data_IF_260852216618
#
_entry.id   IF_260852216618
#
_cell.length_a   1.000
_cell.length_b   1.000
_cell.length_c   1.000
_cell.angle_alpha   90.00
_cell.angle_beta   90.00
_cell.angle_gamma   90.00
#
_symmetry.space_group_name_H-M   'P 1'
#
loop_
_entity.id
_entity.type
_entity.pdbx_description
1 polymer ?
#
# COMPACT_ATOMS: atom_id res chain seq x y z
N UNK A 1 77.55 2.06 42.51
CA UNK A 1 76.77 2.27 41.45
C UNK A 1 75.00 1.61 41.31
N UNK A 2 74.36 2.39 41.38
CA UNK A 2 72.35 1.74 41.80
C UNK A 2 72.00 2.13 40.23
N UNK A 3 71.99 0.80 39.79
CA UNK A 3 70.60 1.16 38.55
C UNK A 3 69.50 0.47 39.45
N UNK A 4 68.83 2.28 38.40
CA UNK A 4 67.21 1.95 38.77
C UNK A 4 66.98 1.98 37.23
N UNK A 5 66.16 0.80 37.81
CA UNK A 5 65.02 -0.19 36.61
C UNK A 5 63.75 0.65 36.76
N UNK A 6 63.61 1.12 35.57
CA UNK A 6 61.53 1.85 35.09
C UNK A 6 61.21 1.25 34.78
N UNK A 7 59.78 1.07 35.60
CA UNK A 7 58.92 -0.26 35.11
C UNK A 7 58.03 0.52 34.13
N UNK A 8 58.57 0.80 32.71
CA UNK A 8 56.73 1.07 32.11
C UNK A 8 55.77 0.41 32.04
N UNK A 9 54.76 0.55 32.29
CA UNK A 9 53.36 0.17 32.62
C UNK A 9 52.29 1.04 31.50
N UNK A 10 52.46 -0.16 30.23
CA UNK A 10 51.63 0.22 29.51
C UNK A 10 50.34 0.22 29.37
N UNK A 11 49.43 1.02 29.46
CA UNK A 11 48.11 0.73 29.59
C UNK A 11 47.25 0.52 28.13
N UNK A 12 47.34 -0.52 28.07
CA UNK A 12 46.31 -0.95 26.82
C UNK A 12 44.81 -0.35 27.35
N UNK A 13 44.60 0.73 26.81
CA UNK A 13 43.29 0.78 26.63
C UNK A 13 42.36 0.14 25.36
N UNK A 14 41.74 -0.66 26.30
CA UNK A 14 40.89 -2.10 25.38
C UNK A 14 39.14 -0.70 25.27
N UNK A 15 39.65 -0.06 23.64
CA UNK A 15 38.41 0.81 23.26
C UNK A 15 37.25 -0.31 23.21
N UNK A 16 36.54 -0.64 24.00
CA UNK A 16 35.47 -1.53 23.28
C UNK A 16 34.24 -0.64 22.77
N UNK A 17 33.94 -0.92 21.43
CA UNK A 17 33.27 -0.23 20.42
C UNK A 17 31.70 -0.60 20.89
N UNK A 18 31.33 0.25 21.92
CA UNK A 18 29.81 0.18 22.19
C UNK A 18 29.13 -0.19 20.37
N UNK A 19 29.00 -1.12 20.73
CA UNK A 19 27.86 -1.42 19.28
C UNK A 19 26.57 -1.36 19.72
N UNK A 20 26.43 -0.51 19.54
CA UNK A 20 24.43 0.33 19.70
C UNK A 20 23.80 -0.42 19.09
N UNK A 21 22.99 -1.32 19.96
CA UNK A 21 22.03 -2.13 19.51
C UNK A 21 20.96 -1.81 18.37
N UNK A 22 21.59 -2.37 17.05
CA UNK A 22 19.95 -1.71 16.33
C UNK A 22 18.37 -1.50 17.09
N UNK A 23 17.88 -0.47 17.10
CA UNK A 23 16.68 -0.11 17.55
C UNK A 23 15.45 -1.18 17.30
N UNK A 24 14.72 -1.81 17.65
CA UNK A 24 13.84 -3.37 17.45
C UNK A 24 14.26 -3.79 17.50
N UNK A 25 15.53 -4.36 17.29
CA UNK A 25 16.24 -5.88 17.02
C UNK A 25 17.05 -6.22 18.40
N UNK A 26 16.19 -7.40 18.99
CA UNK A 26 16.94 -8.19 20.08
C UNK A 26 17.58 -9.27 19.68
N UNK A 27 18.35 -10.09 21.05
CA UNK A 27 18.62 -11.49 20.76
C UNK A 27 17.30 -12.20 20.16
N UNK A 28 16.26 -11.92 20.63
CA UNK A 28 15.26 -13.12 20.47
C UNK A 28 13.67 -12.72 19.68
N UNK A 29 14.22 -11.74 19.42
CA UNK A 29 12.62 -10.51 18.80
C UNK A 29 13.17 -9.56 17.65
N UNK A 30 12.19 -9.28 16.82
CA UNK A 30 12.43 -7.95 15.88
C UNK A 30 10.83 -7.33 15.99
N UNK A 31 11.05 -6.02 16.15
CA UNK A 31 9.45 -5.40 16.57
C UNK A 31 9.63 -4.59 15.71
N UNK A 32 8.48 -5.04 14.85
CA UNK A 32 8.37 -3.62 13.72
C UNK A 32 6.32 -2.92 14.15
N UNK A 33 6.35 -1.96 13.53
CA UNK A 33 4.95 -1.12 14.04
C UNK A 33 4.05 -1.09 12.70
N UNK A 34 3.30 -0.47 12.66
CA UNK A 34 2.27 -0.30 11.98
C UNK A 34 1.15 0.45 12.31
N UNK A 35 0.64 1.35 11.18
CA UNK A 35 -0.26 2.43 11.92
C UNK A 35 -1.62 2.08 10.69
N UNK A 36 -2.68 1.85 11.25
CA UNK A 36 -3.83 1.42 10.06
C UNK A 36 -5.32 2.74 10.88
N UNK A 37 -5.96 1.79 10.03
CA UNK A 37 -7.44 2.81 10.10
C UNK A 37 -7.89 1.58 10.92
N UNK A 38 -8.36 1.17 12.17
CA UNK A 38 -9.21 0.42 12.71
C UNK A 38 -10.30 0.84 12.90
N UNK A 39 -10.74 2.17 13.50
CA UNK A 39 -11.66 2.48 13.52
C UNK A 39 -12.71 3.54 12.72
N UNK A 40 -11.99 4.04 11.57
CA UNK A 40 -12.73 5.21 10.66
C UNK A 40 -13.40 4.87 9.99
N UNK A 41 -12.86 4.90 8.32
CA UNK A 41 -13.55 4.95 7.43
C UNK A 41 -12.89 3.48 6.29
N UNK A 42 -12.04 3.63 6.92
CA UNK A 42 -11.25 2.13 6.12
C UNK A 42 -10.90 1.28 7.16
N UNK A 43 -11.58 1.01 8.31
CA UNK A 43 -11.21 -0.18 9.07
C UNK A 43 -11.33 -1.42 8.89
N UNK A 44 -12.10 -1.72 7.36
CA UNK A 44 -12.30 -2.81 6.71
C UNK A 44 -10.69 -3.37 6.26
N UNK A 45 -9.87 -2.14 6.09
CA UNK A 45 -8.79 -2.03 5.11
C UNK A 45 -7.84 -2.57 6.09
N UNK A 46 -8.33 -1.42 6.77
CA UNK A 46 -6.82 -1.93 8.33
C UNK A 46 -7.10 -3.11 8.98
N UNK A 47 -8.37 -3.97 9.09
CA UNK A 47 -8.06 -5.06 9.89
C UNK A 47 -7.37 -6.16 8.52
N UNK A 48 -7.83 -5.93 7.71
CA UNK A 48 -7.31 -6.48 6.67
C UNK A 48 -6.09 -6.97 6.53
N UNK A 49 -5.47 -5.63 6.67
CA UNK A 49 -4.01 -5.86 6.11
C UNK A 49 -3.00 -6.14 7.63
N UNK A 50 -3.58 -6.08 8.32
CA UNK A 50 -3.35 -6.39 9.90
C UNK A 50 -2.94 -8.20 10.44
N UNK A 51 -4.90 -8.65 9.32
CA UNK A 51 -4.55 -9.97 10.02
C UNK A 51 -3.28 -10.70 8.80
N UNK A 52 -3.44 -9.95 7.19
CA UNK A 52 -2.99 -10.44 6.49
C UNK A 52 -1.16 -10.80 6.82
N UNK A 53 -0.54 -9.54 7.78
CA UNK A 53 0.48 -9.73 8.20
C UNK A 53 0.79 -10.57 9.33
N UNK A 54 -0.56 -10.95 10.00
CA UNK A 54 -0.04 -11.51 11.24
C UNK A 54 -0.11 -13.15 10.93
N UNK A 55 -1.24 -13.67 9.92
CA UNK A 55 -0.99 -14.79 9.02
C UNK A 55 0.69 -15.19 8.71
N UNK A 56 0.96 -14.36 8.00
CA UNK A 56 2.38 -14.46 7.63
C UNK A 56 3.42 -14.38 8.55
N UNK A 57 3.17 -14.20 9.44
CA UNK A 57 4.31 -13.57 10.98
C UNK A 57 3.88 -14.80 11.82
N UNK A 58 2.88 -15.64 12.28
CA UNK A 58 2.51 -16.96 12.89
C UNK A 58 2.86 -17.76 12.19
N UNK A 59 3.42 -18.06 10.72
CA UNK A 59 4.14 -18.99 9.94
C UNK A 59 4.89 -18.98 10.02
N UNK A 60 5.80 -17.45 10.06
CA UNK A 60 7.77 -17.48 9.58
C UNK A 60 7.53 -17.94 11.46
N UNK A 61 7.03 -17.20 12.82
CA UNK A 61 7.35 -17.47 13.53
C UNK A 61 7.20 -19.32 14.13
N UNK A 62 6.13 -19.72 13.51
CA UNK A 62 5.90 -21.37 13.89
C UNK A 62 7.51 -22.27 13.30
N UNK A 63 7.79 -21.17 12.21
CA UNK A 63 8.72 -22.00 11.23
C UNK A 63 10.54 -21.47 12.28
N UNK A 64 10.25 -20.88 13.40
CA UNK A 64 11.86 -20.45 14.15
C UNK A 64 11.99 -18.94 14.37
N UNK A 65 11.35 -18.29 13.43
CA UNK A 65 11.28 -16.58 13.08
C UNK A 65 12.56 -16.72 12.19
N UNK A 66 13.01 -15.50 12.34
CA UNK A 66 14.28 -14.85 11.30
C UNK A 66 15.63 -14.96 11.70
N UNK A 67 16.00 -16.10 11.12
CA UNK A 67 17.65 -16.18 12.48
C UNK A 67 17.33 -16.72 14.01
N UNK A 68 16.74 -16.97 14.29
CA UNK A 68 16.48 -17.26 15.61
C UNK A 68 15.08 -16.62 16.57
N UNK A 69 15.05 -15.19 15.73
CA UNK A 69 14.09 -14.44 16.24
C UNK A 69 12.55 -14.34 15.80
N UNK A 70 11.96 -14.29 16.53
CA UNK A 70 10.39 -13.78 16.25
C UNK A 70 9.94 -12.65 16.08
N UNK A 71 9.23 -12.29 15.21
CA UNK A 71 8.78 -11.14 14.93
C UNK A 71 7.42 -10.53 15.80
N UNK A 72 7.15 -9.70 15.98
CA UNK A 72 6.40 -9.21 16.87
C UNK A 72 6.08 -7.54 16.06
N UNK A 73 4.72 -7.42 15.67
CA UNK A 73 3.94 -6.25 15.35
C UNK A 73 2.90 -5.63 16.51
N UNK A 74 3.46 -4.55 16.14
CA UNK A 74 2.55 -3.45 17.26
C UNK A 74 1.71 -2.78 16.22
N UNK A 75 0.44 -2.52 16.45
CA UNK A 75 -0.39 -2.25 15.36
C UNK A 75 -1.27 -0.98 15.95
N UNK A 76 -0.87 0.24 15.71
CA UNK A 76 -1.34 1.68 16.29
C UNK A 76 -2.82 1.61 15.50
N UNK A 77 -4.19 2.85 15.78
CA UNK A 77 -5.17 3.12 15.67
C UNK A 77 -4.97 4.44 15.26
N UNK A 78 -4.93 5.29 13.82
CA UNK A 78 -5.06 6.48 13.51
C UNK A 78 -6.25 6.58 13.14
N UNK A 79 -7.42 6.33 12.89
CA UNK A 79 -8.82 6.48 12.30
C UNK A 79 -8.55 7.26 11.22
N UNK A 80 -7.72 6.80 10.61
CA UNK A 80 -7.72 7.65 8.87
C UNK A 80 -7.60 9.00 9.58
N UNK A 81 -7.15 9.43 10.62
CA UNK A 81 -6.91 10.89 10.78
C UNK A 81 -5.34 11.13 10.49
N UNK A 82 -4.53 12.07 9.84
CA UNK A 82 -3.33 12.12 9.97
C UNK A 82 -2.61 12.91 11.00
N UNK A 83 -3.64 13.76 12.12
CA UNK A 83 -2.92 14.21 13.48
C UNK A 83 -2.32 13.06 14.56
N UNK A 84 -3.53 11.68 14.31
CA UNK A 84 -3.64 10.72 15.04
C UNK A 84 -2.15 9.88 14.57
N UNK A 85 -2.16 9.81 13.58
CA UNK A 85 -1.00 8.85 12.48
C UNK A 85 0.30 9.95 12.98
N UNK A 86 0.54 10.88 13.78
CA UNK A 86 1.97 11.53 14.17
C UNK A 86 1.95 11.09 15.81
N UNK A 87 0.87 11.27 16.49
CA UNK A 87 1.30 10.11 18.03
C UNK A 87 0.80 9.12 17.58
N UNK A 88 0.40 8.14 17.39
CA UNK A 88 0.65 6.73 16.84
C UNK A 88 2.37 6.50 16.24
N UNK A 89 2.93 7.59 14.86
CA UNK A 89 4.05 7.54 15.32
C UNK A 89 5.29 7.57 16.10
N UNK A 90 5.08 8.46 16.80
CA UNK A 90 5.85 8.87 18.10
C UNK A 90 6.01 8.14 19.13
N UNK A 91 4.86 7.60 19.16
CA UNK A 91 4.50 6.16 20.18
C UNK A 91 5.47 4.89 19.92
N UNK A 92 5.03 4.66 18.48
CA UNK A 92 6.26 3.26 17.58
C UNK A 92 7.59 3.62 17.88
N UNK A 93 7.80 4.51 17.24
CA UNK A 93 8.88 4.98 16.90
C UNK A 93 9.88 5.59 18.08
N UNK A 94 9.27 6.04 19.05
CA UNK A 94 10.31 6.66 20.30
C UNK A 94 10.13 6.19 21.56
N UNK A 95 8.66 5.53 21.55
CA UNK A 95 8.71 4.59 23.10
C UNK A 95 8.75 3.44 22.73
N UNK A 96 8.00 2.69 21.85
CA UNK A 96 8.07 0.98 21.81
C UNK A 96 9.19 1.03 21.05
N UNK A 97 10.28 1.61 20.15
CA UNK A 97 11.48 1.79 19.60
C UNK A 97 11.56 1.19 18.50
N UNK A 98 10.42 0.81 17.62
CA UNK A 98 10.03 -0.35 16.53
C UNK A 98 11.48 -0.13 15.54
N UNK A 99 11.64 -1.50 14.76
CA UNK A 99 12.66 -1.71 14.17
C UNK A 99 12.53 -0.97 12.37
N UNK A 100 11.46 -1.32 12.05
CA UNK A 100 10.89 -0.42 11.07
C UNK A 100 9.04 -0.33 10.82
N UNK A 101 8.84 0.73 9.90
CA UNK A 101 7.10 0.73 9.92
C UNK A 101 6.62 -0.31 8.47
N UNK A 102 5.89 -0.99 8.98
CA UNK A 102 5.42 -1.74 7.36
C UNK A 102 3.76 -1.08 7.53
N UNK A 103 3.52 -1.68 6.21
CA UNK A 103 2.25 -1.68 5.78
C UNK A 103 1.10 -0.03 5.91
N UNK A 104 1.79 0.88 6.65
CA UNK A 104 1.09 2.04 6.81
C UNK A 104 -0.16 2.55 6.00
N UNK A 105 -1.33 2.76 6.87
CA UNK A 105 -2.05 3.12 5.96
C UNK A 105 -2.28 4.52 5.15
N UNK A 106 -2.31 4.81 3.71
CA UNK A 106 -2.95 6.01 3.86
C UNK A 106 -2.00 7.40 3.62
N UNK A 107 -2.35 8.28 2.84
CA UNK A 107 -1.38 9.20 2.04
C UNK A 107 -1.03 9.86 2.60
N UNK A 108 -1.84 10.88 3.10
CA UNK A 108 -1.54 11.87 4.34
C UNK A 108 -1.24 11.85 5.37
N UNK A 109 -1.79 10.38 6.11
CA UNK A 109 -0.96 9.50 7.45
C UNK A 109 0.37 9.32 7.47
N UNK A 110 0.39 8.85 6.35
CA UNK A 110 2.38 8.35 6.34
C UNK A 110 3.01 9.50 5.73
N UNK A 111 2.65 10.70 5.12
CA UNK A 111 3.49 12.23 4.89
C UNK A 111 3.59 12.77 6.12
N UNK A 112 2.72 12.66 6.85
CA UNK A 112 2.77 13.32 8.27
C UNK A 112 3.58 12.36 9.46
N UNK A 113 3.85 11.36 9.53
CA UNK A 113 4.50 10.16 9.56
C UNK A 113 5.92 10.22 9.98
N UNK A 114 6.36 10.43 8.26
CA UNK A 114 7.52 10.04 7.54
C UNK A 114 8.49 10.66 8.23
N UNK A 115 8.14 11.98 8.85
CA UNK A 115 9.64 12.82 9.39
C UNK A 115 9.93 12.25 10.68
N UNK A 116 9.12 11.79 11.30
CA UNK A 116 9.25 11.02 12.96
C UNK A 116 9.87 9.74 12.40
N UNK A 117 9.74 8.88 12.00
CA UNK A 117 10.19 7.74 11.08
C UNK A 117 11.55 8.17 10.52
N UNK A 118 11.83 8.61 10.03
CA UNK A 118 13.57 8.74 8.87
C UNK A 118 14.62 9.57 10.55
N UNK A 119 13.98 10.33 11.42
CA UNK A 119 14.94 11.02 12.25
C UNK A 119 15.49 9.86 13.44
N UNK A 120 14.88 8.81 13.23
CA UNK A 120 15.06 7.87 14.20
C UNK A 120 15.94 6.46 12.86
N UNK A 121 16.40 7.02 12.02
CA UNK A 121 16.43 6.04 11.41
C UNK A 121 15.56 4.41 10.60
N UNK A 122 13.84 5.06 10.66
CA UNK A 122 13.14 3.80 11.02
C UNK A 122 12.56 3.62 9.12
N UNK A 123 12.45 2.78 8.65
CA UNK A 123 12.10 2.34 7.11
C UNK A 123 10.78 2.93 7.37
N UNK A 124 10.32 3.55 6.13
CA UNK A 124 8.60 3.48 5.87
C UNK A 124 8.53 2.21 4.65
N UNK A 125 8.22 1.09 4.76
CA UNK A 125 8.23 -0.28 3.99
C UNK A 125 6.89 -0.80 3.55
N UNK A 126 6.73 -0.72 2.50
CA UNK A 126 5.62 -0.71 2.04
C UNK A 126 4.34 -0.10 2.37
N UNK A 127 4.00 1.66 2.38
CA UNK A 127 3.18 1.87 2.80
C UNK A 127 1.89 1.21 1.97
N UNK A 128 0.47 0.98 2.85
CA UNK A 128 -1.12 0.67 1.64
C UNK A 128 -1.23 2.09 1.61
N UNK A 129 -0.59 2.44 0.38
CA UNK A 129 -1.05 3.67 -0.46
C UNK A 129 -0.28 3.94 -1.37
N UNK A 130 -0.65 4.20 -2.97
CA UNK A 130 0.12 4.23 -3.74
C UNK A 130 0.48 5.62 -4.35
N UNK A 131 1.03 6.33 -3.78
CA UNK A 131 1.06 8.22 -3.70
C UNK A 131 2.89 8.06 -4.29
N UNK A 132 2.91 9.17 -4.95
CA UNK A 132 4.40 9.38 -5.30
C UNK A 132 5.42 9.47 -3.99
N UNK A 133 4.72 10.37 -3.72
CA UNK A 133 5.92 10.85 -1.95
C UNK A 133 6.26 9.73 -1.29
N UNK A 134 5.63 8.01 -1.37
CA UNK A 134 6.05 7.42 -1.12
C UNK A 134 7.39 6.71 -1.62
N UNK A 135 7.59 7.20 -2.62
CA UNK A 135 9.10 7.22 -3.42
C UNK A 135 9.82 8.39 -3.61
N UNK A 136 8.95 9.51 -4.09
CA UNK A 136 9.32 10.63 -4.49
C UNK A 136 9.28 11.96 -3.31
N UNK A 137 10.31 13.00 -3.23
CA UNK A 137 12.12 12.71 -3.49
C UNK A 137 12.55 11.40 -3.08
N UNK A 138 13.43 11.12 -3.64
CA UNK A 138 14.57 10.00 -3.43
C UNK A 138 14.74 10.27 -1.82
N UNK A 139 14.11 8.61 -1.37
CA UNK A 139 14.95 9.20 0.32
C UNK A 139 15.65 7.45 0.64
N UNK A 140 16.58 6.87 1.02
CA UNK A 140 16.99 6.03 1.50
C UNK A 140 16.06 4.77 2.41
N UNK A 141 15.37 5.27 3.02
CA UNK A 141 14.28 5.27 3.72
C UNK A 141 12.79 4.57 3.65
N UNK A 142 12.37 5.01 1.97
CA UNK A 142 11.70 4.45 1.56
C UNK A 142 11.10 3.51 0.46
N UNK A 143 10.49 2.53 0.74
CA UNK A 143 10.23 1.48 -0.59
C UNK A 143 8.81 1.18 -0.32
N UNK A 144 8.22 1.62 -1.78
CA UNK A 144 6.75 2.03 -2.30
C UNK A 144 6.95 0.65 -3.16
N UNK A 145 5.87 -0.22 -3.31
CA UNK A 145 5.96 -1.64 -4.01
C UNK A 145 5.17 -1.46 -5.11
N UNK A 146 3.85 -0.50 -5.08
CA UNK A 146 2.98 -0.40 -6.45
C UNK A 146 3.18 0.68 -7.14
N UNK A 147 2.58 0.69 -8.78
CA UNK A 147 2.47 1.81 -9.18
C UNK A 147 1.97 3.04 -8.89
N UNK A 148 2.58 3.82 -9.00
CA UNK A 148 1.61 4.90 -8.01
C UNK A 148 0.25 5.11 -8.95
N UNK A 149 -0.95 6.03 -8.03
CA UNK A 149 -2.00 6.20 -8.56
C UNK A 149 -1.87 7.09 -9.80
N UNK A 150 -0.93 7.80 -9.67
CA UNK A 150 -1.23 8.60 -11.14
C UNK A 150 -0.42 7.28 -12.38
N UNK A 151 0.75 7.03 -11.55
CA UNK A 151 0.91 6.06 -13.15
C UNK A 151 -0.43 5.10 -13.53
N UNK A 152 -0.96 4.54 -12.22
CA UNK A 152 -2.30 3.77 -12.72
C UNK A 152 -3.37 4.03 -13.73
N UNK A 153 -3.78 5.50 -13.28
CA UNK A 153 -4.74 5.96 -14.13
C UNK A 153 -4.11 6.89 -15.36
N UNK A 154 -3.04 7.45 -15.82
CA UNK A 154 -2.18 7.93 -16.77
C UNK A 154 -2.21 6.65 -17.72
N UNK A 155 -1.67 5.54 -17.22
CA UNK A 155 -1.61 4.24 -18.04
C UNK A 155 -2.35 3.54 -18.51
N UNK A 156 -3.93 3.41 -18.02
CA UNK A 156 -4.60 2.33 -17.82
C UNK A 156 -6.07 3.39 -18.79
N UNK A 157 -6.39 5.06 -18.01
CA UNK A 157 -7.27 5.32 -18.92
C UNK A 157 -7.25 5.76 -20.77
N UNK A 158 -5.99 5.75 -21.16
CA UNK A 158 -6.20 6.67 -22.94
C UNK A 158 -6.61 4.65 -23.34
N UNK A 159 -6.25 3.33 -22.63
CA UNK A 159 -6.49 2.44 -23.26
C UNK A 159 -8.19 2.24 -23.11
N UNK A 160 -8.55 2.58 -21.78
CA UNK A 160 -10.24 2.01 -21.66
C UNK A 160 -10.75 3.49 -22.29
N UNK A 161 -10.08 4.52 -23.09
CA UNK A 161 -11.42 5.37 -23.86
C UNK A 161 -10.94 4.80 -25.24
N UNK A 162 -9.94 4.42 -25.83
CA UNK A 162 -9.79 4.10 -27.06
C UNK A 162 -10.73 2.70 -27.53
N UNK A 163 -10.90 2.13 -26.04
CA UNK A 163 -11.35 0.58 -26.23
C UNK A 163 -13.04 0.92 -25.88
N UNK A 164 -13.60 2.34 -25.16
CA UNK A 164 -14.81 2.69 -25.12
C UNK A 164 -15.47 3.49 -25.96
N UNK A 165 -14.09 4.20 -27.19
CA UNK A 165 -14.85 5.43 -28.14
C UNK A 165 -15.73 7.09 -27.53
N UNK A 166 -14.85 7.22 -25.95
CA UNK A 166 -15.09 8.18 -25.14
C UNK A 166 -14.31 9.35 -25.44
N UNK A 167 -15.19 10.50 -25.31
CA UNK A 167 -14.76 11.76 -25.90
C UNK A 167 -14.83 12.62 -24.61
N UNK A 168 -16.15 12.54 -23.74
CA UNK A 168 -15.91 13.13 -22.77
C UNK A 168 -15.82 12.77 -21.36
N UNK A 169 -14.49 13.33 -20.80
CA UNK A 169 -14.46 12.84 -19.57
C UNK A 169 -13.76 13.47 -18.50
N UNK A 170 -14.50 12.97 -17.33
CA UNK A 170 -14.72 13.66 -15.94
C UNK A 170 -13.70 13.59 -14.70
N UNK A 171 -13.86 14.07 -13.89
CA UNK A 171 -13.09 13.39 -12.61
C UNK A 171 -14.14 13.69 -11.12
N UNK A 172 -14.26 12.67 -10.57
CA UNK A 172 -14.88 12.96 -8.79
C UNK A 172 -14.07 12.66 -7.92
N UNK A 173 -13.43 13.29 -6.94
CA UNK A 173 -11.55 12.92 -6.56
C UNK A 173 -12.18 13.68 -5.02
N UNK A 174 -11.46 13.10 -4.07
CA UNK A 174 -10.92 13.29 -2.52
C UNK A 174 -10.48 14.70 -2.24
N UNK A 175 -10.70 15.55 -1.93
CA UNK A 175 -9.89 17.08 -1.87
C UNK A 175 -8.99 16.88 -0.93
N UNK A 176 -7.65 15.95 -0.95
CA UNK A 176 -6.17 15.87 -0.25
C UNK A 176 -5.67 14.89 -1.31
N UNK A 177 -3.88 14.62 -1.06
CA UNK A 177 -2.99 14.16 -1.73
C UNK A 177 -3.31 12.92 -2.57
N UNK A 178 -4.44 12.18 -2.36
CA UNK A 178 -3.91 11.09 -2.62
C UNK A 178 -5.08 11.33 -3.85
N UNK A 179 -5.82 12.28 -3.54
CA UNK A 179 -7.28 12.25 -4.68
C UNK A 179 -6.59 13.77 -5.77
N UNK A 180 -5.45 13.97 -5.50
CA UNK A 180 -4.58 15.16 -6.45
C UNK A 180 -3.53 14.33 -7.32
N UNK A 181 -3.33 13.15 -6.85
CA UNK A 181 -2.62 12.00 -7.80
C UNK A 181 -3.52 11.43 -8.49
N UNK A 182 -4.78 10.74 -8.23
CA UNK A 182 -5.74 10.24 -9.27
C UNK A 182 -6.12 11.31 -10.39
N UNK A 183 -6.55 12.76 -9.74
CA UNK A 183 -6.97 13.84 -10.92
C UNK A 183 -5.38 14.00 -11.63
N UNK A 184 -4.31 14.44 -11.28
CA UNK A 184 -3.08 14.55 -11.92
C UNK A 184 -3.12 13.30 -12.91
N UNK A 185 -3.28 12.34 -12.68
CA UNK A 185 -3.00 10.99 -13.37
C UNK A 185 -3.76 11.12 -14.83
N UNK A 186 -5.63 11.43 -14.31
CA UNK A 186 -6.37 11.83 -15.17
C UNK A 186 -5.88 12.44 -16.30
N UNK A 187 -5.71 14.05 -16.27
CA UNK A 187 -5.36 14.93 -17.03
C UNK A 187 -4.16 14.59 -17.92
N UNK A 188 -3.38 14.03 -17.42
CA UNK A 188 -1.93 13.85 -18.20
C UNK A 188 -2.32 12.60 -19.01
N UNK A 189 -3.04 11.27 -18.78
CA UNK A 189 -4.19 9.96 -19.38
C UNK A 189 -4.56 10.72 -20.55
N UNK A 190 -5.43 12.06 -20.22
CA UNK A 190 -6.12 12.59 -21.02
C UNK A 190 -5.32 13.30 -22.33
N UNK A 191 -4.41 13.89 -21.97
CA UNK A 191 -3.19 14.34 -22.72
C UNK A 191 -2.70 13.26 -23.88
N UNK A 192 -2.33 12.26 -23.04
CA UNK A 192 -1.94 11.01 -23.96
C UNK A 192 -3.16 10.43 -25.17
N UNK A 193 -4.37 10.69 -24.61
CA UNK A 193 -5.21 10.47 -25.66
C UNK A 193 -5.79 11.68 -26.96
N UNK A 194 -5.34 12.89 -26.53
CA UNK A 194 -5.45 14.08 -27.68
C UNK A 194 -6.50 14.22 -26.78
N UNK A 195 -7.19 14.24 -25.52
CA UNK A 195 -8.56 14.83 -25.23
C UNK A 195 -8.26 15.93 -24.19
N UNK A 196 -8.77 16.61 -22.79
CA UNK A 196 -8.97 17.94 -22.29
C UNK A 196 -10.23 17.06 -21.10
N UNK A 197 -9.75 17.22 -19.88
CA UNK A 197 -10.73 16.97 -18.75
C UNK A 197 -11.64 17.82 -19.22
N UNK A 198 -13.16 17.55 -19.38
CA UNK A 198 -14.26 18.06 -19.02
C UNK A 198 -15.01 18.71 -18.63
N UNK A 199 -14.85 18.01 -17.10
CA UNK A 199 -15.44 18.92 -15.66
C UNK A 199 -14.67 17.82 -14.59
N UNK A 200 -14.86 18.37 -13.52
CA UNK A 200 -13.99 18.01 -12.52
C UNK A 200 -14.76 18.58 -11.03
N UNK A 201 -15.12 17.84 -10.21
CA UNK A 201 -15.36 18.03 -8.98
C UNK A 201 -14.87 17.47 -7.58
N UNK A 202 -14.42 18.17 -6.51
CA UNK A 202 -14.03 17.16 -5.28
C UNK A 202 -14.65 16.98 -4.26
N UNK A 203 -14.50 16.36 -3.28
CA UNK A 203 -15.19 16.65 -2.05
C UNK A 203 -14.41 16.29 -0.88
N UNK A 204 -14.90 16.86 0.49
CA UNK A 204 -14.02 16.80 1.41
C UNK A 204 -13.90 15.14 2.21
N UNK A 205 -13.08 15.01 2.65
CA UNK A 205 -12.92 13.31 3.35
C UNK A 205 -13.69 13.42 4.36
N UNK A 206 -14.34 11.76 4.67
CA UNK A 206 -15.50 11.93 5.04
C UNK A 206 -16.94 12.54 4.70
N UNK A 207 -17.09 12.35 3.48
CA UNK A 207 -18.14 13.17 2.72
C UNK A 207 -19.36 11.62 2.54
N UNK A 208 -20.41 12.23 2.32
CA UNK A 208 -21.56 11.06 2.05
C UNK A 208 -22.31 11.08 1.90
N UNK A 209 -23.20 12.70 1.05
CA UNK A 209 -23.79 12.47 -0.21
C UNK A 209 -22.82 13.27 -1.38
N UNK A 210 -22.96 12.78 -2.09
CA UNK A 210 -22.95 13.24 -3.73
C UNK A 210 -22.85 13.77 -4.67
N UNK A 211 -24.20 14.11 -4.81
CA UNK A 211 -25.56 14.23 -5.59
C UNK A 211 -24.55 15.54 -6.15
N UNK A 212 -24.36 16.74 -5.59
CA UNK A 212 -24.12 17.60 -6.21
C UNK A 212 -22.97 17.49 -7.37
N UNK A 213 -21.92 16.88 -6.83
CA UNK A 213 -20.98 16.02 -8.05
C UNK A 213 -21.47 15.28 -9.35
N UNK A 214 -22.22 15.29 -8.64
CA UNK A 214 -22.83 13.75 -9.60
C UNK A 214 -23.75 14.61 -11.00
N UNK A 215 -24.63 15.57 -10.56
CA UNK A 215 -25.53 16.46 -11.10
C UNK A 215 -24.60 17.46 -12.06
N UNK A 216 -23.67 17.65 -11.44
CA UNK A 216 -22.42 18.29 -12.45
C UNK A 216 -22.30 17.65 -13.48
N UNK A 217 -21.71 16.13 -13.45
CA UNK A 217 -20.80 15.13 -14.25
C UNK A 217 -22.05 15.15 -15.25
N UNK A 218 -23.51 14.81 -15.32
CA UNK A 218 -24.29 14.65 -15.89
C UNK A 218 -24.66 15.86 -16.43
N UNK A 219 -24.84 17.35 -15.87
CA UNK A 219 -24.80 18.66 -16.75
C UNK A 219 -23.92 18.59 -18.07
N UNK A 220 -22.50 18.31 -17.17
CA UNK A 220 -21.51 18.40 -18.39
C UNK A 220 -21.30 17.22 -19.29
N UNK A 221 -22.29 16.05 -19.35
CA UNK A 221 -22.45 15.26 -20.37
C UNK A 221 -21.11 14.29 -20.08
N UNK A 222 -20.73 13.74 -19.36
CA UNK A 222 -19.58 12.86 -19.03
C UNK A 222 -20.14 11.87 -19.44
N UNK A 223 -19.47 11.26 -20.45
CA UNK A 223 -19.41 9.67 -20.95
C UNK A 223 -18.62 8.64 -20.36
N UNK A 224 -17.64 9.10 -19.54
CA UNK A 224 -16.51 8.56 -18.27
C UNK A 224 -16.34 9.57 -17.25
N UNK A 225 -16.22 8.82 -16.05
CA UNK A 225 -15.62 9.70 -14.30
C UNK A 225 -14.91 8.50 -14.25
N UNK A 226 -13.76 9.78 -13.87
CA UNK A 226 -12.55 9.08 -13.05
C UNK A 226 -12.99 9.21 -11.44
N UNK A 227 -12.85 8.22 -10.84
CA UNK A 227 -12.94 8.50 -9.43
C UNK A 227 -11.77 8.11 -8.68
N UNK A 228 -11.41 9.35 -7.94
CA UNK A 228 -10.41 9.30 -7.21
C UNK A 228 -10.77 9.44 -5.59
N UNK A 229 -11.35 8.26 -5.51
CA UNK A 229 -12.40 7.43 -4.46
C UNK A 229 -11.52 6.65 -3.37
N UNK A 230 -12.72 5.94 -2.36
CA UNK A 230 -12.12 4.51 -1.82
C UNK A 230 -13.12 3.69 -1.78
N UNK A 231 -13.42 3.22 -0.68
CA UNK A 231 -14.61 2.63 -0.54
C UNK A 231 -16.37 3.24 -0.52
N UNK A 232 -16.69 3.66 0.59
CA UNK A 232 -17.48 4.62 0.66
C UNK A 232 -18.70 5.61 -0.32
N UNK A 233 -17.15 6.06 -0.64
CA UNK A 233 -17.48 7.58 -1.87
C UNK A 233 -17.49 6.60 -3.33
N UNK A 234 -16.71 5.44 -3.23
CA UNK A 234 -17.07 4.82 -4.46
C UNK A 234 -18.69 4.18 -4.66
N UNK A 235 -18.93 3.54 -3.94
CA UNK A 235 -20.44 3.19 -3.85
C UNK A 235 -21.19 4.38 -3.75
N UNK A 236 -21.37 4.90 -3.10
CA UNK A 236 -21.63 6.61 -3.11
C UNK A 236 -22.32 7.60 -4.39
N UNK A 237 -21.13 7.74 -4.92
CA UNK A 237 -21.14 8.11 -6.11
C UNK A 237 -21.96 7.35 -7.54
N UNK A 238 -21.65 5.85 -7.10
CA UNK A 238 -22.01 5.12 -8.54
C UNK A 238 -23.22 5.43 -8.05
N UNK A 239 -23.68 4.94 -6.82
CA UNK A 239 -25.37 4.65 -6.42
C UNK A 239 -25.89 5.43 -6.57
N UNK A 240 -25.88 6.69 -6.44
CA UNK A 240 -26.37 7.91 -6.82
C UNK A 240 -26.46 8.17 -8.34
N UNK A 241 -25.40 8.48 -8.69
CA UNK A 241 -25.48 8.73 -10.45
C UNK A 241 -26.68 7.07 -10.75
N UNK A 242 -26.49 5.89 -10.46
CA UNK A 242 -27.59 5.05 -11.18
C UNK A 242 -28.99 5.62 -10.64
N UNK A 243 -29.30 6.15 -9.61
CA UNK A 243 -30.30 6.88 -9.05
C UNK A 243 -31.16 7.90 -9.78
N UNK A 244 -29.73 8.48 -9.96
CA UNK A 244 -30.41 9.54 -10.98
C UNK A 244 -30.58 9.67 -12.59
N UNK A 245 -30.58 7.99 -13.06
CA UNK A 245 -30.44 7.54 -14.25
C UNK A 245 -29.66 8.14 -15.07
N UNK A 246 -27.89 8.52 -14.30
CA UNK A 246 -27.01 8.83 -14.85
C UNK A 246 -26.17 7.43 -15.17
N UNK A 247 -25.27 6.94 -15.93
CA UNK A 247 -25.07 5.87 -16.29
C UNK A 247 -23.52 5.74 -17.64
N UNK A 248 -22.72 6.84 -16.67
CA UNK A 248 -21.34 6.69 -17.26
C UNK A 248 -20.32 5.89 -17.19
N UNK A 249 -19.61 5.27 -18.35
CA UNK A 249 -18.02 4.53 -17.22
C UNK A 249 -17.62 5.13 -15.92
N UNK A 250 -17.67 4.35 -15.44
CA UNK A 250 -16.62 4.67 -14.23
C UNK A 250 -15.33 3.84 -14.25
N UNK A 251 -14.50 4.85 -13.68
CA UNK A 251 -13.09 3.81 -13.27
C UNK A 251 -12.53 4.45 -12.43
N UNK A 252 -11.95 3.76 -11.52
CA UNK A 252 -10.96 4.39 -10.05
C UNK A 252 -9.41 3.66 -9.94
N UNK A 253 -8.38 3.92 -9.18
CA UNK A 253 -7.61 3.51 -8.97
C UNK A 253 -7.71 2.17 -8.04
N UNK A 254 -6.50 1.75 -7.74
CA UNK A 254 -6.03 0.30 -6.49
C UNK A 254 -6.84 0.78 -5.14
N UNK A 255 -6.80 2.23 -5.23
CA UNK A 255 -7.22 2.28 -3.45
C UNK A 255 -8.88 1.79 -3.29
N UNK A 256 -9.79 1.78 -4.29
CA UNK A 256 -11.07 1.44 -4.71
C UNK A 256 -10.86 -0.06 -5.36
N UNK A 257 -10.32 -1.60 -5.40
CA UNK A 257 -10.10 -2.77 -5.56
C UNK A 257 -10.00 -3.62 -4.90
N UNK A 258 -11.51 -3.43 -4.25
CA UNK A 258 -11.87 -4.63 -3.51
C UNK A 258 -13.43 -4.69 -3.42
N UNK A 259 -13.57 -6.46 -2.71
CA UNK A 259 -14.86 -7.09 -2.89
C UNK A 259 -15.88 -6.62 -1.76
N UNK A 260 -15.84 -5.26 -1.11
CA UNK A 260 -16.66 -4.45 -0.09
C UNK A 260 -17.31 -3.66 -1.54
N UNK A 261 -17.06 -3.55 -2.62
CA UNK A 261 -17.57 -2.44 -3.35
C UNK A 261 -18.85 -2.98 -3.63
N UNK A 262 -18.42 -4.46 -4.59
CA UNK A 262 -19.46 -5.02 -5.58
C UNK A 262 -20.55 -5.89 -4.08
N UNK A 263 -19.67 -6.68 -3.00
CA UNK A 263 -20.95 -6.54 -1.68
C UNK A 263 -22.01 -5.36 -1.31
N UNK A 264 -21.62 -4.22 -1.15
CA UNK A 264 -21.90 -3.40 -0.62
C UNK A 264 -23.25 -2.53 -1.99
N UNK A 265 -22.73 -2.73 -2.53
CA UNK A 265 -23.09 -1.74 -3.68
C UNK A 265 -24.01 -2.68 -4.67
N UNK A 266 -23.58 -3.96 -5.08
CA UNK A 266 -24.56 -4.88 -5.44
C UNK A 266 -24.93 -4.44 -6.91
N UNK A 267 -25.68 -4.98 -7.63
CA UNK A 267 -25.75 -4.67 -9.13
C UNK A 267 -25.41 -3.42 -9.87
N UNK A 268 -25.47 -2.46 -8.73
CA UNK A 268 -25.02 -0.91 -9.53
C UNK A 268 -23.72 -0.87 -9.81
N UNK A 269 -22.63 -1.34 -9.07
CA UNK A 269 -21.36 -1.64 -9.46
C UNK A 269 -21.00 -2.14 -10.57
N UNK A 270 -21.59 -2.74 -11.26
CA UNK A 270 -21.57 -3.66 -12.57
C UNK A 270 -20.72 -2.82 -13.57
N UNK A 271 -19.88 -3.00 -13.88
CA UNK A 271 -19.32 -2.27 -15.29
C UNK A 271 -18.45 -1.41 -14.81
N UNK A 272 -18.01 -1.32 -13.17
CA UNK A 272 -16.92 -0.37 -12.72
C UNK A 272 -16.07 -0.86 -12.96
N UNK A 273 -14.45 0.07 -13.21
CA UNK A 273 -13.73 -0.17 -13.70
C UNK A 273 -12.34 0.18 -12.09
N UNK A 274 -11.52 -0.93 -11.84
CA UNK A 274 -10.53 -0.26 -11.17
C UNK A 274 -8.73 -0.62 -11.47
N UNK A 275 -7.94 -0.10 -11.31
CA UNK A 275 -6.59 -0.67 -11.28
C UNK A 275 -6.32 -1.57 -10.24
N UNK A 276 -5.37 -2.38 -10.38
CA UNK A 276 -4.74 -3.78 -9.31
C UNK A 276 -3.43 -3.68 -9.88
N UNK A 277 -2.67 -4.67 -9.01
CA UNK A 277 -1.69 -4.76 -8.91
C UNK A 277 -1.74 -6.70 -8.50
N UNK A 278 -2.31 -6.78 -7.84
CA UNK A 278 -2.54 -8.35 -7.25
C UNK A 278 -4.02 -8.40 -7.54
N UNK A 279 -3.94 -9.84 -8.53
CA UNK A 279 -5.43 -10.61 -8.49
C UNK A 279 -5.93 -11.04 -7.31
N UNK A 280 -7.51 -10.66 -7.08
CA UNK A 280 -8.53 -10.75 -6.08
C UNK A 280 -8.25 -12.35 -5.83
N UNK A 281 -8.25 -12.79 -4.49
CA UNK A 281 -8.11 -13.76 -4.26
C UNK A 281 -9.53 -14.68 -3.76
N UNK A 282 -9.70 -14.94 -4.91
CA UNK A 282 -11.31 -15.78 -4.66
C UNK A 282 -11.10 -17.31 -3.86
N UNK A 283 -12.19 -17.65 -3.11
CA UNK A 283 -11.96 -19.13 -2.41
C UNK A 283 -12.27 -19.91 -3.75
N UNK A 284 -12.81 -19.64 -4.33
CA UNK A 284 -12.92 -20.83 -5.75
C UNK A 284 -11.85 -20.73 -6.82
N UNK A 285 -10.76 -19.99 -6.80
CA UNK A 285 -10.11 -19.37 -7.48
C UNK A 285 -9.15 -20.72 -8.71
N UNK A 286 -8.82 -20.77 -9.73
CA UNK A 286 -8.24 -21.67 -10.25
C UNK A 286 -7.22 -21.90 -9.89
N UNK A 287 -6.22 -21.18 -9.30
CA UNK A 287 -5.06 -21.84 -8.50
C UNK A 287 -5.14 -22.66 -7.02
N UNK A 288 -5.10 -23.81 -7.08
CA UNK A 288 -4.85 -24.58 -5.96
C UNK A 288 -4.30 -23.96 -4.44
N UNK A 289 -3.06 -23.42 -5.24
CA UNK A 289 -2.10 -22.85 -3.99
C UNK A 289 -3.17 -21.24 -3.58
N UNK A 290 -3.88 -20.75 -4.22
CA UNK A 290 -4.78 -19.55 -3.89
C UNK A 290 -5.71 -19.99 -2.86
N UNK A 291 -6.55 -20.94 -3.42
CA UNK A 291 -7.64 -21.96 -2.88
C UNK A 291 -7.20 -22.03 -1.20
N UNK A 292 -6.19 -22.93 -1.13
CA UNK A 292 -5.53 -23.17 0.47
C UNK A 292 -5.29 -22.23 1.08
N UNK A 293 -4.80 -21.15 0.45
CA UNK A 293 -4.52 -19.74 0.76
C UNK A 293 -5.76 -19.04 1.74
N UNK A 294 -6.97 -18.93 1.02
CA UNK A 294 -7.73 -18.41 1.28
C UNK A 294 -8.50 -19.14 1.90
N UNK A 295 -8.73 -20.94 2.01
CA UNK A 295 -8.95 -21.54 3.27
C UNK A 295 -8.20 -21.26 4.73
N UNK A 296 -7.10 -21.26 4.89
CA UNK A 296 -6.40 -21.03 5.90
C UNK A 296 -6.83 -19.60 6.53
N UNK A 297 -6.88 -18.37 5.97
CA UNK A 297 -7.22 -17.34 6.14
C UNK A 297 -8.27 -17.22 6.95
N UNK A 298 -9.34 -17.78 6.00
CA UNK A 298 -10.80 -17.74 6.69
C UNK A 298 -10.94 -18.43 7.86
N UNK A 299 -9.99 -19.58 8.20
CA UNK A 299 -10.34 -20.41 9.03
C UNK A 299 -9.44 -19.51 10.60
N UNK A 300 -8.91 -18.91 10.23
CA UNK A 300 -7.70 -18.48 11.23
C UNK A 300 -8.57 -16.68 11.65
N UNK A 301 -9.16 -16.12 10.59
CA UNK A 301 -10.05 -14.92 10.81
C UNK A 301 -11.26 -14.28 10.86
N UNK A 302 -11.77 -15.56 10.72
CA UNK A 302 -13.42 -16.12 10.41
C UNK A 302 -13.68 -14.75 9.08
N UNK A 303 -13.66 -14.62 8.36
CA UNK A 303 -13.65 -13.32 6.81
C UNK A 303 -12.60 -13.78 5.74
N UNK A 304 -13.67 -13.86 4.78
CA UNK A 304 -12.95 -14.05 3.89
C UNK A 304 -11.86 -13.23 3.65
N UNK A 305 -10.46 -13.82 2.79
CA UNK A 305 -9.46 -12.94 2.67
C UNK A 305 -9.85 -12.32 1.34
N UNK A 306 -8.99 -10.75 1.21
CA UNK A 306 -8.52 -10.23 0.10
C UNK A 306 -7.47 -9.41 -0.74
N UNK A 307 -7.50 -8.70 -1.19
CA UNK A 307 -6.36 -8.14 -1.97
C UNK A 307 -5.75 -7.59 -0.70
N UNK A 308 -6.32 -6.46 0.03
CA UNK A 308 -6.02 -6.13 0.87
C UNK A 308 -5.26 -6.84 2.39
N UNK A 309 -5.49 -7.81 2.62
CA UNK A 309 -4.54 -9.44 3.12
C UNK A 309 -3.59 -10.06 2.07
N UNK A 310 -4.13 -10.08 1.22
CA UNK A 310 -2.30 -10.68 0.29
C UNK A 310 -1.84 -9.41 0.35
N UNK A 311 -1.62 -8.06 0.32
CA UNK A 311 -0.91 -7.32 0.61
C UNK A 311 -0.38 -7.09 1.74
N UNK A 312 -1.07 -7.29 3.12
CA UNK A 312 0.03 -7.22 4.40
C UNK A 312 0.72 -8.82 4.71
N UNK A 313 0.09 -9.68 3.94
CA UNK A 313 1.21 -11.06 3.38
C UNK A 313 2.33 -10.99 2.65
N UNK A 314 1.98 -10.38 2.01
CA UNK A 314 2.86 -10.13 1.12
C UNK A 314 3.93 -9.26 1.30
N UNK A 315 3.82 -8.52 2.16
CA UNK A 315 4.68 -7.52 2.71
C UNK A 315 5.62 -8.21 4.07
N UNK A 316 5.33 -9.35 4.75
CA UNK A 316 5.89 -9.61 5.68
C UNK A 316 6.64 -10.67 5.19
N UNK A 317 6.35 -11.30 3.96
CA UNK A 317 7.06 -12.21 3.77
C UNK A 317 8.66 -11.81 2.89
N UNK A 318 8.26 -10.63 2.36
CA UNK A 318 9.27 -9.54 1.80
C UNK A 318 10.47 -9.30 2.60
N UNK A 319 9.54 -9.07 3.41
CA UNK A 319 10.53 -8.14 4.73
C UNK A 319 11.06 -9.20 5.19
N UNK A 320 10.71 -10.68 5.51
CA UNK A 320 11.42 -11.70 6.00
C UNK A 320 12.50 -12.07 5.59
N UNK A 321 12.38 -12.21 4.04
CA UNK A 321 13.46 -12.52 3.42
C UNK A 321 14.30 -11.65 3.23
N UNK A 322 14.30 -10.36 3.11
CA UNK A 322 15.29 -9.68 3.32
C UNK A 322 15.71 -9.20 4.76
N UNK A 323 15.27 -9.70 5.56
CA UNK A 323 15.74 -9.57 6.95
C UNK A 323 16.40 -11.27 7.00
N UNK A 324 16.20 -12.29 6.59
CA UNK A 324 17.42 -13.14 6.76
C UNK A 324 18.42 -13.16 5.65
N UNK A 325 18.43 -12.54 4.19
CA UNK A 325 19.86 -11.64 3.55
C UNK A 325 20.76 -10.88 4.44
N UNK A 326 19.76 -9.99 5.49
CA UNK A 326 20.59 -9.14 5.81
C UNK A 326 21.56 -9.92 7.23
N UNK A 327 21.30 -11.11 7.52
CA UNK A 327 22.10 -11.90 7.96
C UNK A 327 21.93 -11.78 10.13
N UNK A 328 23.04 -12.66 10.21
CA UNK A 328 22.27 -12.58 12.17
C UNK A 328 22.74 -11.55 12.60
N UNK A 329 23.36 -10.22 12.20
CA UNK A 329 23.21 -9.18 12.82
C UNK A 329 22.72 -7.91 11.76
N UNK A 330 21.24 -7.80 11.84
CA UNK A 330 20.55 -7.26 10.68
C UNK A 330 20.39 -5.48 11.46
N UNK A 331 20.49 -4.56 10.36
CA UNK A 331 20.52 -3.78 10.73
C UNK A 331 19.72 -2.87 9.59
N UNK A 332 19.15 -1.17 9.93
CA UNK A 332 18.54 -0.77 8.20
C UNK A 332 19.44 -0.87 7.70
N UNK A 333 20.72 -0.64 7.30
CA UNK A 333 21.81 0.13 6.15
C UNK A 333 21.77 -1.52 5.42
N UNK A 334 22.11 -2.59 6.17
CA UNK A 334 21.80 -3.98 5.64
C UNK A 334 20.78 -4.84 5.05
N UNK A 335 19.64 -4.26 5.67
CA UNK A 335 18.54 -4.51 5.18
C UNK A 335 18.33 -3.64 3.62
N UNK A 336 18.46 -2.47 3.48
CA UNK A 336 18.71 -1.58 2.49
C UNK A 336 19.35 -1.91 1.73
N UNK A 337 20.36 -2.62 2.09
CA UNK A 337 21.34 -3.18 0.79
C UNK A 337 20.68 -4.67 0.49
N UNK A 338 20.06 -5.33 1.26
CA UNK A 338 19.40 -6.49 0.81
C UNK A 338 18.42 -6.10 0.04
N UNK A 339 17.66 -5.30 -0.16
CA UNK A 339 16.33 -5.05 -0.50
C UNK A 339 17.20 -4.66 -1.84
N UNK A 340 18.09 -4.28 -2.19
CA UNK A 340 18.62 -3.23 -3.41
C UNK A 340 19.30 -4.09 -4.50
N UNK A 341 20.09 -5.17 -4.15
CA UNK A 341 20.17 -6.48 -4.98
C UNK A 341 19.71 -7.22 -4.94
N UNK A 342 18.17 -7.80 -4.08
CA UNK A 342 16.92 -9.08 -4.67
C UNK A 342 16.26 -8.84 -5.61
N UNK A 343 16.09 -9.73 -6.42
CA UNK A 343 14.70 -9.71 -7.27
C UNK A 343 13.96 -10.41 -6.80
N UNK A 344 12.75 -9.48 -6.30
CA UNK A 344 11.60 -10.44 -5.78
C UNK A 344 10.17 -10.77 -6.86
N UNK A 345 10.92 -12.32 -7.55
CA UNK A 345 9.67 -12.67 -8.47
C UNK A 345 8.09 -12.45 -7.84
N UNK A 346 7.26 -12.44 -9.19
CA UNK A 346 5.62 -12.37 -8.90
C UNK A 346 5.37 -13.82 -8.17
N UNK A 347 4.18 -13.41 -6.98
CA UNK A 347 3.53 -14.16 -6.34
C UNK A 347 2.54 -15.05 -6.96
N UNK A 348 1.95 -15.88 -5.90
CA UNK A 348 0.74 -17.12 -6.86
C UNK A 348 -0.74 -16.03 -6.73
N UNK A 349 -1.04 -14.89 -6.21
CA UNK A 349 -1.98 -13.83 -6.27
C UNK A 349 -1.85 -13.25 -7.90
N UNK A 350 -0.38 -13.30 -8.69
CA UNK A 350 -0.31 -12.63 -9.91
C UNK A 350 0.63 -11.38 -9.59
N UNK A 351 0.99 -11.05 -8.77
CA UNK A 351 1.92 -9.93 -8.52
C UNK A 351 2.98 -9.59 -9.50
N UNK A 352 3.54 -8.66 -9.90
CA UNK A 352 4.57 -8.38 -10.73
C UNK A 352 5.80 -8.45 -10.06
N UNK A 353 7.11 -8.99 -10.61
CA UNK A 353 8.13 -8.91 -10.35
C UNK A 353 8.54 -7.65 -9.89
N UNK A 354 8.98 -7.56 -8.40
CA UNK A 354 9.44 -6.10 -8.18
C UNK A 354 11.00 -5.95 -7.80
N UNK A 355 11.26 -4.67 -8.27
CA UNK A 355 12.98 -4.29 -8.10
C UNK A 355 13.38 -3.32 -7.46
N UNK A 356 14.00 -3.49 -6.27
CA UNK A 356 14.69 -1.34 -5.73
C UNK A 356 16.22 -1.89 -6.47
N UNK A 357 16.98 -0.20 -6.51
CA UNK A 357 18.18 0.33 -6.33
C UNK A 357 18.37 0.89 -5.55
N UNK A 358 19.65 1.40 -5.21
CA UNK A 358 20.31 2.55 -4.82
C UNK A 358 19.33 3.75 -4.91
N UNK A 359 18.95 3.85 -6.67
CA UNK A 359 18.41 5.34 -6.75
C UNK A 359 17.08 4.95 -7.08
N UNK A 360 16.41 4.05 -7.10
CA UNK A 360 15.01 3.75 -7.18
C UNK A 360 14.24 3.07 -5.90
N UNK A 361 13.14 3.74 -5.24
CA UNK A 361 12.80 2.86 -3.83
C UNK A 361 11.05 3.25 -4.63
N UNK A 362 10.69 3.11 -6.07
CA UNK A 362 9.39 2.06 -6.56
C UNK A 362 9.64 0.53 -6.91
N UNK A 363 9.06 -0.57 -6.26
CA UNK A 363 9.11 -1.59 -6.64
C UNK A 363 8.62 -2.26 -8.65
N UNK A 364 7.87 -2.03 -8.84
CA UNK A 364 7.22 -1.81 -10.15
C UNK A 364 6.38 -0.64 -10.38
N UNK A 365 6.41 -0.53 -11.26
CA UNK A 365 5.43 0.65 -12.30
C UNK A 365 4.54 -0.11 -13.23
N UNK A 366 4.08 -1.30 -12.69
CA UNK A 366 2.93 -2.13 -13.71
C UNK A 366 1.52 -2.38 -12.57
N UNK A 367 0.64 -2.31 -13.73
CA UNK A 367 -1.20 -2.69 -13.57
C UNK A 367 -1.65 -3.15 -14.00
N UNK A 368 -2.50 -3.76 -13.69
CA UNK A 368 -3.54 -4.38 -14.53
C UNK A 368 -5.07 -3.43 -14.63
N UNK A 369 -5.95 -4.09 -15.55
CA UNK A 369 -6.96 -2.73 -15.07
C UNK A 369 -8.15 -4.16 -14.85
N UNK A 370 -9.06 -4.07 -13.99
CA UNK A 370 -10.17 -5.12 -13.81
C UNK A 370 -11.10 -4.53 -13.73
N UNK A 371 -12.67 -5.04 -14.13
CA UNK A 371 -14.01 -4.70 -13.72
C UNK A 371 -14.64 -5.25 -13.24
N UNK A 372 -15.78 -4.97 -12.55
CA UNK A 372 -16.74 -5.74 -11.78
C UNK A 372 -18.20 -6.68 -12.93
N UNK A 373 -18.04 -7.70 -12.93
CA UNK A 373 -18.86 -8.29 -14.06
C UNK A 373 -19.68 -9.50 -12.93
N UNK A 374 -20.82 -9.57 -13.00
CA UNK A 374 -21.60 -10.27 -12.05
C UNK A 374 -21.17 -10.15 -10.57
N UNK A 375 -20.28 -8.81 -10.06
CA UNK A 375 -20.75 -8.79 -8.27
C UNK A 375 -19.02 -9.54 -8.24
N UNK A 376 -18.61 -9.59 -9.24
CA UNK A 376 -16.73 -10.29 -9.07
C UNK A 376 -15.62 -9.61 -9.90
N UNK A 377 -14.71 -9.02 -9.53
CA UNK A 377 -13.25 -8.29 -9.79
C UNK A 377 -13.25 -9.53 -11.16
N UNK A 378 -12.77 -9.29 -12.64
CA UNK A 378 -12.26 -9.59 -13.78
C UNK A 378 -11.50 -9.23 -14.35
N UNK A 379 -9.99 -9.36 -14.94
CA UNK A 379 -9.06 -8.89 -15.12
C UNK A 379 -9.74 -8.21 -17.42
N UNK A 380 -9.77 -7.11 -17.33
CA UNK A 380 -9.95 -6.90 -18.67
C UNK A 380 -8.91 -6.34 -19.53
N UNK A 381 -7.73 -5.54 -18.87
CA UNK A 381 -6.40 -5.39 -19.39
C UNK A 381 -5.32 -5.87 -18.69
N UNK A 382 -4.61 -6.92 -19.35
CA UNK A 382 -2.97 -7.33 -18.35
C UNK A 382 -2.22 -6.77 -18.79
N UNK A 383 -0.87 -6.51 -17.85
CA UNK A 383 0.19 -5.92 -17.93
C UNK A 383 0.81 -5.18 -19.08
N UNK A 384 0.71 -6.27 -20.10
CA UNK A 384 1.68 -6.19 -21.20
C UNK A 384 0.45 -5.63 -22.61
N UNK A 385 -0.81 -5.06 -22.26
CA UNK A 385 -1.77 -5.05 -23.43
C UNK A 385 -1.20 -3.78 -23.87
N UNK A 386 -0.45 -3.87 -25.26
CA UNK A 386 -0.86 -2.52 -25.79
C UNK A 386 -1.79 -1.34 -26.16
#
# INVERSE_FOLDING_TARGET
MKIKTTLALTALTLCSGIATAQQGISKDEILIGSIQDLSGPLAGYGKQVRNGMMMAIDEINELGGINGRKIKLLVEDSGYDPKKAVLAAQKLVNQDKIFMMVGHIGTAQNEAAMPIQFEKDVINFFPLTAARSMYEPFHRLKFSVAPTYFEQIHNALPKLIRQKTVTKVCAIYQDDDFGQEVLQGTEEGLKAAKLTLTDKASFKRGATDFSSQVAKMQASGCELVVLGTIIRETIGTIGTARKMGFNPIFMGSSASYTDIIPKIGGKAMDGYYATMTAQFPYADDASPAVRRWTAKYRTQFNEDASVISVFGYTTINVFANAMRDAGSRPSTSKFIRSMEVTNIPGDMFGSPPIKFTPTRRLGSDESRLSQIQDGRWKVVIDYNAK
#
